data_IF_664944401645
#
_entry.id   IF_664944401645
#
_cell.length_a   1.000
_cell.length_b   1.000
_cell.length_c   1.000
_cell.angle_alpha   90.00
_cell.angle_beta   90.00
_cell.angle_gamma   90.00
#
_symmetry.space_group_name_H-M   'P 1'
#
loop_
_entity.id
_entity.type
_entity.pdbx_description
1 polymer ?
#
# COMPACT_ATOMS: atom_id res chain seq x y z
N UNK A 1 -20.18 20.00 1.35
CA UNK A 1 -19.07 20.56 0.16
C UNK A 1 -18.95 19.10 -0.09
N UNK A 2 -18.31 18.60 -1.33
CA UNK A 2 -17.87 17.21 -1.95
C UNK A 2 -16.14 16.88 -1.83
N UNK A 3 -15.92 15.91 -0.92
CA UNK A 3 -14.33 15.30 -1.29
C UNK A 3 -14.49 14.09 -1.56
N UNK A 4 -14.02 13.35 -2.18
CA UNK A 4 -14.19 12.16 -3.17
C UNK A 4 -13.09 11.69 -3.59
N UNK A 5 -12.01 10.30 -3.47
CA UNK A 5 -11.00 9.97 -3.63
C UNK A 5 -11.31 8.54 -4.27
N UNK A 6 -11.03 7.88 -5.59
CA UNK A 6 -11.08 6.26 -5.90
C UNK A 6 -9.68 5.91 -6.22
N UNK A 7 -9.15 5.55 -6.22
CA UNK A 7 -7.94 4.83 -6.32
C UNK A 7 -8.30 3.33 -6.41
N UNK A 8 -7.21 2.82 -7.79
CA UNK A 8 -6.98 1.26 -8.06
C UNK A 8 -5.60 1.41 -8.08
N UNK A 9 -4.55 0.41 -7.60
CA UNK A 9 -3.51 0.04 -7.44
C UNK A 9 -2.80 -0.84 -6.52
N UNK A 10 -1.78 -1.32 -6.22
CA UNK A 10 -1.34 -2.15 -5.76
C UNK A 10 -0.49 -1.59 -4.37
N UNK A 11 -0.54 -2.23 -2.96
CA UNK A 11 0.25 -2.21 -1.87
C UNK A 11 1.88 -2.00 -2.18
N UNK A 12 2.06 -1.59 -1.74
CA UNK A 12 3.97 -1.29 -1.69
C UNK A 12 4.49 -2.01 -0.16
N UNK A 13 3.86 -2.27 0.34
CA UNK A 13 4.32 -3.15 1.38
C UNK A 13 2.90 -3.94 2.12
N UNK A 14 3.11 -4.75 3.27
CA UNK A 14 2.17 -5.28 4.27
C UNK A 14 1.42 -4.12 4.94
N UNK A 15 0.38 -3.78 4.84
CA UNK A 15 -0.28 -2.72 5.85
C UNK A 15 0.46 -3.35 7.34
N UNK A 16 0.37 -1.91 7.68
CA UNK A 16 1.10 -1.63 9.50
C UNK A 16 -0.65 -1.45 10.62
N UNK A 17 -0.64 -2.83 11.27
CA UNK A 17 -1.97 -2.60 12.02
C UNK A 17 -1.56 -2.04 13.02
N UNK A 18 -2.07 -0.83 13.76
CA UNK A 18 -1.74 -0.16 15.08
C UNK A 18 -3.25 -0.36 15.77
N UNK A 19 -2.97 -0.52 17.10
CA UNK A 19 -4.23 -0.22 17.75
C UNK A 19 -3.65 1.22 18.62
N UNK A 20 -4.97 2.16 19.08
CA UNK A 20 -4.56 3.99 19.44
C UNK A 20 -4.83 3.15 20.99
N UNK A 21 -4.61 4.10 21.90
CA UNK A 21 -4.82 4.28 23.26
C UNK A 21 -6.21 4.14 23.86
N UNK A 22 -6.87 4.52 22.26
CA UNK A 22 -8.66 4.91 22.99
C UNK A 22 -9.11 2.86 22.44
N UNK A 23 -8.18 1.83 22.09
CA UNK A 23 -7.97 0.41 21.28
C UNK A 23 -8.95 0.46 20.04
N UNK A 24 -8.74 1.84 19.23
CA UNK A 24 -9.21 1.74 18.20
C UNK A 24 -7.97 1.37 17.11
N UNK A 25 -8.51 0.58 16.25
CA UNK A 25 -7.96 -0.22 15.25
C UNK A 25 -7.33 1.11 14.01
N UNK A 26 -6.42 1.16 13.25
CA UNK A 26 -6.04 1.93 12.39
C UNK A 26 -4.92 0.95 11.90
N UNK A 27 -5.40 0.90 10.37
CA UNK A 27 -3.89 0.61 9.51
C UNK A 27 -3.57 1.81 8.62
N UNK A 28 -2.07 1.55 8.20
CA UNK A 28 -1.45 2.29 7.43
C UNK A 28 -0.63 1.69 6.35
N UNK A 29 -1.24 1.97 4.80
CA UNK A 29 -0.69 1.45 3.79
C UNK A 29 -0.05 2.26 2.78
N UNK A 30 0.34 2.21 1.90
CA UNK A 30 0.73 2.70 0.59
C UNK A 30 0.72 1.70 -0.60
N UNK A 31 -0.81 2.77 -1.41
CA UNK A 31 -0.24 2.49 -2.90
C UNK A 31 0.33 2.76 -3.72
N UNK A 32 0.80 1.98 -4.86
CA UNK A 32 1.02 2.74 -6.02
C UNK A 32 -0.01 2.95 -7.05
N UNK A 33 0.02 3.44 -7.62
CA UNK A 33 -1.08 4.00 -8.95
C UNK A 33 -0.42 4.23 -9.63
N UNK A 34 0.20 3.28 -10.75
CA UNK A 34 0.49 3.66 -12.35
C UNK A 34 -0.34 4.89 -12.93
N UNK A 35 0.23 6.00 -13.47
CA UNK A 35 -0.40 6.85 -14.73
C UNK A 35 -0.37 6.04 -15.99
N UNK A 36 -1.12 6.95 -16.53
CA UNK A 36 -2.06 6.50 -17.67
C UNK A 36 -1.03 6.42 -18.86
N UNK A 37 -0.06 7.67 -18.48
CA UNK A 37 0.61 7.83 -19.96
C UNK A 37 1.71 7.55 -19.33
N UNK A 38 2.96 7.72 -20.33
CA UNK A 38 4.56 7.50 -20.27
C UNK A 38 5.30 8.83 -20.26
N UNK A 39 6.25 8.85 -19.59
CA UNK A 39 7.00 9.81 -19.15
C UNK A 39 7.71 10.05 -20.56
N UNK A 40 8.82 11.14 -20.74
CA UNK A 40 9.66 11.14 -21.72
C UNK A 40 10.76 10.10 -22.55
N UNK A 41 11.03 8.89 -21.35
CA UNK A 41 12.17 8.12 -21.79
C UNK A 41 10.91 6.53 -21.94
N UNK A 42 9.98 6.98 -22.08
CA UNK A 42 9.00 5.88 -22.63
C UNK A 42 8.45 4.70 -21.16
N UNK A 43 8.56 5.59 -20.26
CA UNK A 43 8.41 4.74 -18.78
C UNK A 43 6.92 5.06 -18.25
N UNK A 44 6.53 4.47 -17.35
CA UNK A 44 4.95 4.33 -16.81
C UNK A 44 5.71 4.50 -15.18
N UNK A 45 5.29 5.46 -14.87
CA UNK A 45 5.30 6.49 -13.47
C UNK A 45 4.42 6.63 -12.95
N UNK A 46 4.40 6.02 -11.35
CA UNK A 46 3.84 5.83 -10.28
C UNK A 46 3.72 6.73 -9.33
N UNK A 47 2.35 6.73 -9.00
CA UNK A 47 2.45 7.86 -7.46
C UNK A 47 1.70 6.93 -6.52
N UNK A 48 2.82 7.43 -5.29
CA UNK A 48 2.51 6.41 -4.25
C UNK A 48 1.91 7.56 -3.14
N UNK A 49 0.40 6.72 -2.85
CA UNK A 49 -0.70 7.57 -2.03
C UNK A 49 -0.58 6.71 -0.64
N UNK A 50 -0.51 7.73 0.57
CA UNK A 50 -0.86 7.16 1.67
C UNK A 50 -2.36 7.24 1.58
N UNK A 51 -2.44 5.58 2.52
CA UNK A 51 -4.16 5.67 2.97
C UNK A 51 -4.21 5.55 4.53
N UNK A 52 -5.13 5.39 5.31
CA UNK A 52 -5.56 5.53 6.71
C UNK A 52 -6.64 4.72 6.63
N UNK A 53 -6.76 3.67 7.28
CA UNK A 53 -8.00 2.78 7.30
C UNK A 53 -8.71 2.37 8.82
N UNK A 54 -9.46 2.94 9.40
CA UNK A 54 -10.14 2.65 11.02
C UNK A 54 -10.97 1.19 10.61
N UNK A 55 -10.76 1.03 12.36
CA UNK A 55 -11.60 -0.26 13.05
C UNK A 55 -11.50 -1.44 12.13
N UNK A 56 -12.98 -1.85 11.84
CA UNK A 56 -13.21 -2.95 11.03
C UNK A 56 -11.88 -3.09 9.51
N UNK A 57 -12.47 -2.03 9.02
CA UNK A 57 -11.93 -1.85 7.65
C UNK A 57 -10.25 -2.01 7.69
N UNK A 58 -9.33 -1.32 8.50
CA UNK A 58 -8.45 -1.54 9.15
C UNK A 58 -7.34 -3.25 9.54
N UNK A 59 -8.34 -3.98 10.10
CA UNK A 59 -8.41 -4.73 10.45
C UNK A 59 -8.49 -6.30 9.59
N UNK A 60 -9.58 -5.38 8.61
CA UNK A 60 -9.74 -6.56 7.59
C UNK A 60 -8.40 -6.19 6.41
N UNK A 61 -8.24 -5.08 5.89
CA UNK A 61 -6.65 -5.07 5.45
C UNK A 61 -5.95 -5.53 5.89
N UNK A 62 -5.52 -5.46 6.83
CA UNK A 62 -4.47 -6.40 7.34
C UNK A 62 -4.71 -7.93 7.78
N UNK A 63 -5.41 -8.70 7.73
CA UNK A 63 -5.40 -9.86 8.02
C UNK A 63 -5.68 -10.29 6.16
N UNK A 64 -6.09 -9.25 5.33
CA UNK A 64 -6.01 -10.34 3.83
C UNK A 64 -5.13 -9.28 3.10
N UNK A 65 -4.44 -8.36 2.99
CA UNK A 65 -3.70 -7.81 2.13
C UNK A 65 -2.83 -7.84 2.43
N UNK A 66 -1.33 -8.19 1.74
CA UNK A 66 -0.01 -8.27 1.35
C UNK A 66 0.70 -7.24 0.64
N UNK A 67 2.04 -7.17 1.02
CA UNK A 67 2.51 -6.53 -0.25
C UNK A 67 2.16 -6.95 -1.44
N UNK A 68 2.00 -6.04 -2.50
CA UNK A 68 1.44 -6.65 -3.82
C UNK A 68 -0.04 -6.54 -4.37
N UNK A 69 -0.88 -6.61 -3.10
CA UNK A 69 -2.24 -6.81 -3.45
C UNK A 69 -2.48 -5.37 -4.26
N UNK A 70 -3.66 -6.11 -5.17
CA UNK A 70 -4.50 -5.32 -6.04
C UNK A 70 -5.36 -5.02 -5.02
N UNK A 71 -5.78 -3.40 -4.94
CA UNK A 71 -6.56 -3.29 -4.69
C UNK A 71 -7.43 -2.00 -4.71
N UNK A 72 -9.05 -1.56 -5.06
CA UNK A 72 -9.94 -0.21 -4.95
C UNK A 72 -9.39 0.52 -3.66
N UNK A 73 -9.94 1.62 -3.59
CA UNK A 73 -10.10 2.30 -2.51
C UNK A 73 -11.02 3.57 -2.58
N UNK A 74 -11.99 3.49 -1.94
CA UNK A 74 -13.06 4.97 -1.75
C UNK A 74 -12.46 5.50 -0.61
N UNK A 75 -12.58 6.86 -0.56
CA UNK A 75 -12.15 7.76 0.85
C UNK A 75 -12.23 8.88 0.09
N UNK A 76 -11.47 9.80 0.97
CA UNK A 76 -11.37 11.29 1.00
C UNK A 76 -10.23 11.66 1.41
N UNK A 77 -9.88 12.72 0.82
CA UNK A 77 -8.43 13.17 0.61
C UNK A 77 -8.58 14.30 2.22
N UNK A 78 -7.64 13.53 3.07
CA UNK A 78 -7.10 14.46 4.57
C UNK A 78 -5.83 15.37 4.51
N UNK A 79 -5.70 16.44 5.09
CA UNK A 79 -4.12 16.82 4.88
C UNK A 79 -4.46 16.90 6.27
N UNK A 80 -3.08 16.19 7.73
CA UNK A 80 -2.82 17.04 8.44
C UNK A 80 -1.65 17.60 8.97
N UNK A 81 -1.24 18.36 9.91
CA UNK A 81 0.11 19.09 10.33
C UNK A 81 0.43 18.39 11.86
N UNK A 82 2.13 18.37 11.71
CA UNK A 82 2.68 18.07 13.05
C UNK A 82 3.49 18.26 13.06
N UNK A 83 4.11 18.64 14.25
CA UNK A 83 5.22 19.53 14.49
C UNK A 83 6.51 17.98 14.66
N UNK A 84 7.48 17.90 14.09
CA UNK A 84 8.75 17.35 14.62
C UNK A 84 10.31 17.97 14.29
N UNK A 85 10.80 17.92 15.87
CA UNK A 85 12.17 18.48 15.30
C UNK A 85 12.13 19.94 15.22
N UNK A 86 10.80 20.95 15.70
CA UNK A 86 10.68 22.41 15.40
C UNK A 86 9.92 22.60 14.01
N UNK A 87 10.26 21.78 12.89
CA UNK A 87 9.23 22.22 11.95
C UNK A 87 8.25 21.40 11.90
N UNK A 88 6.62 21.94 11.17
CA UNK A 88 6.19 21.66 10.52
C UNK A 88 5.97 20.98 9.75
N UNK A 89 5.09 20.12 9.85
CA UNK A 89 5.52 18.79 8.86
C UNK A 89 3.51 18.48 7.98
N UNK A 90 3.31 18.44 6.56
CA UNK A 90 2.20 18.58 6.28
C UNK A 90 1.95 17.09 5.70
N UNK A 91 1.17 16.16 5.94
CA UNK A 91 0.97 15.18 5.45
C UNK A 91 -0.12 14.58 4.72
N UNK A 92 -0.12 14.39 3.58
CA UNK A 92 -1.13 14.36 2.57
C UNK A 92 -1.86 12.83 2.91
N UNK A 93 -3.13 12.39 2.80
CA UNK A 93 -3.45 11.30 3.05
C UNK A 93 -4.64 11.03 2.48
N UNK A 94 -4.96 9.37 2.61
CA UNK A 94 -6.72 9.11 2.42
C UNK A 94 -7.07 8.61 2.89
N UNK A 95 -7.76 9.27 3.81
CA UNK A 95 -8.69 8.24 4.89
C UNK A 95 -9.90 7.77 3.82
N UNK A 96 -9.56 6.29 4.02
CA UNK A 96 -10.31 5.31 3.35
C UNK A 96 -11.78 5.10 3.99
N UNK A 97 -12.98 5.23 3.39
CA UNK A 97 -14.43 5.10 3.60
C UNK A 97 -14.42 3.39 3.42
N UNK A 98 -14.35 2.69 2.42
CA UNK A 98 -14.25 1.11 1.64
C UNK A 98 -13.07 1.30 1.27
N UNK A 99 -12.24 -0.29 0.82
CA UNK A 99 -11.84 -0.67 0.11
C UNK A 99 -12.46 -2.34 -0.43
N UNK A 100 -12.07 -2.52 -2.12
CA UNK A 100 -12.17 -4.17 -2.28
C UNK A 100 -10.61 -4.79 -2.92
N UNK A 101 -10.58 -5.92 -2.58
CA UNK A 101 -9.45 -6.60 -2.89
C UNK A 101 -10.18 -7.22 -4.49
N UNK A 102 -9.28 -6.98 -5.80
CA UNK A 102 -9.37 -7.27 -6.84
C UNK A 102 -8.55 -8.43 -7.39
N UNK A 103 -8.46 -9.28 -6.46
CA UNK A 103 -7.10 -10.42 -7.01
C UNK A 103 -7.74 -11.43 -6.62
N UNK A 104 -7.97 -12.38 -7.39
CA UNK A 104 -8.55 -14.13 -6.71
C UNK A 104 -7.32 -14.58 -6.07
N UNK A 105 -8.03 -15.61 -5.23
CA UNK A 105 -7.08 -16.61 -4.44
C UNK A 105 -6.15 -16.82 -5.32
N UNK A 106 -6.49 -17.79 -6.58
CA UNK A 106 -5.61 -17.80 -7.33
C UNK A 106 -3.92 -17.12 -8.04
N UNK A 107 -4.70 -16.06 -8.37
CA UNK A 107 -3.72 -15.29 -8.45
C UNK A 107 -2.75 -14.57 -7.46
N UNK A 108 -3.06 -14.60 -5.81
CA UNK A 108 -2.75 -14.56 -5.03
C UNK A 108 -1.65 -15.42 -4.75
N UNK A 109 -2.15 -17.02 -4.88
CA UNK A 109 -1.15 -17.75 -4.40
C UNK A 109 -0.13 -18.24 -5.60
N UNK A 110 -0.04 -17.40 -6.80
CA UNK A 110 0.33 -17.72 -7.81
C UNK A 110 1.83 -16.57 -7.72
N UNK A 111 1.66 -15.44 -7.25
CA UNK A 111 2.53 -14.31 -7.17
C UNK A 111 3.23 -14.56 -5.52
N UNK A 112 2.32 -15.47 -4.30
CA UNK A 112 3.43 -15.83 -3.35
C UNK A 112 4.46 -16.81 -4.04
N UNK A 113 4.17 -17.49 -4.62
CA UNK A 113 4.80 -18.96 -5.24
C UNK A 113 5.87 -18.13 -5.80
N UNK A 114 5.72 -17.20 -6.87
CA UNK A 114 6.62 -16.47 -7.54
C UNK A 114 7.62 -15.56 -6.55
N UNK A 115 7.26 -15.18 -5.62
CA UNK A 115 8.48 -14.26 -4.94
C UNK A 115 8.83 -14.90 -4.19
N UNK A 116 8.54 -16.32 -3.39
CA UNK A 116 9.74 -17.69 -3.36
C UNK A 116 10.38 -18.32 -3.87
N UNK A 117 10.57 -18.31 -4.93
CA UNK A 117 11.35 -18.24 -6.57
C UNK A 117 12.47 -17.42 -6.58
N UNK A 118 12.04 -16.20 -6.97
CA UNK A 118 13.03 -14.55 -7.18
C UNK A 118 13.76 -14.41 -5.87
N UNK A 119 13.55 -15.40 -4.79
CA UNK A 119 14.65 -15.44 -2.99
C UNK A 119 15.43 -16.01 -3.26
N UNK A 120 14.50 -17.57 -3.90
CA UNK A 120 15.42 -18.77 -3.49
C UNK A 120 16.50 -18.69 -5.10
N UNK A 121 16.04 -18.00 -5.75
CA UNK A 121 17.45 -17.35 -7.13
C UNK A 121 18.08 -16.61 -6.59
N UNK A 122 18.16 -15.07 -6.04
CA UNK A 122 19.19 -14.26 -5.41
C UNK A 122 19.59 -15.19 -4.29
N UNK A 123 19.77 -15.81 -3.67
CA UNK A 123 20.40 -16.45 -2.72
C UNK A 123 21.15 -17.42 -3.19
N UNK A 124 21.12 -18.28 -4.29
CA UNK A 124 21.70 -19.28 -5.24
C UNK A 124 22.70 -18.09 -5.78
N UNK A 125 22.47 -17.20 -6.22
CA UNK A 125 23.49 -16.27 -6.82
C UNK A 125 24.69 -15.56 -6.16
N UNK A 126 24.13 -15.19 -4.31
CA UNK A 126 25.05 -14.51 -3.67
C UNK A 126 26.09 -15.62 -3.14
N UNK A 127 25.43 -17.28 -2.78
CA UNK A 127 26.39 -18.61 -2.76
C UNK A 127 27.49 -18.66 -3.74
N UNK A 128 26.97 -18.45 -5.55
CA UNK A 128 27.98 -18.52 -6.47
C UNK A 128 29.38 -17.77 -6.46
N UNK A 129 29.55 -16.66 -5.42
CA UNK A 129 30.40 -15.76 -5.95
C UNK A 129 31.54 -16.16 -5.15
N UNK A 130 32.53 -16.51 -5.85
CA UNK A 130 33.83 -16.55 -5.20
C UNK A 130 34.47 -15.25 -5.28
N UNK A 131 35.36 -15.48 -4.03
CA UNK A 131 35.96 -14.20 -3.24
C UNK A 131 36.72 -13.54 -4.26
#
# INVERSE_FOLDING_TARGET
MYNKVILIGRLTSTPELHKTNNDKSVARATIAVNRRYKDQNGEREADFVNLVLWGKLAETLASYATKGSLISVDGELRTRRFEKNGQMNYVTEVLATGFQLLESRAQRAMRENNAGQDLADLVLEEEELPF
#
